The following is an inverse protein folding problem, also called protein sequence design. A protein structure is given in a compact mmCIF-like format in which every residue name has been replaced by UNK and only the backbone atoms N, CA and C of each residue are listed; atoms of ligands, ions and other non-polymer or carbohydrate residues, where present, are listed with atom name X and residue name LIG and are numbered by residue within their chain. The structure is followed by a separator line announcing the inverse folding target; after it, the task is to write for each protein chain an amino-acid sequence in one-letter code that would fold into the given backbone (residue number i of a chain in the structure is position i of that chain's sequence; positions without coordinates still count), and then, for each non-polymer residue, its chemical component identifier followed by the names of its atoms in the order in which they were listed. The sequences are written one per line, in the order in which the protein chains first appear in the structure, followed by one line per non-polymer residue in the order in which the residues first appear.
data_IF_367264676545
#
_entry.id   IF_367264676545
#
_cell.length_a   1.000
_cell.length_b   1.000
_cell.length_c   1.000
_cell.angle_alpha   90.00
_cell.angle_beta   90.00
_cell.angle_gamma   90.00
#
_symmetry.space_group_name_H-M   'P 1'
#
loop_
_entity.id
_entity.type
_entity.pdbx_description
1 polymer ?
#
# COMPACT_ATOMS: atom_id res chain seq x y z
N UNK A 1 -26.97 -2.02 27.88
CA UNK A 1 -25.72 -1.90 27.18
C UNK A 1 -26.02 -0.61 26.53
N UNK A 2 -24.77 0.64 27.43
CA UNK A 2 -25.08 1.67 27.35
C UNK A 2 -24.65 2.55 26.02
N UNK A 3 -25.06 3.63 25.56
CA UNK A 3 -24.69 4.47 24.09
C UNK A 3 -22.95 4.35 24.78
N UNK A 4 -22.50 4.64 25.77
CA UNK A 4 -20.93 4.62 25.80
C UNK A 4 -20.54 3.74 25.80
N UNK A 5 -20.75 2.33 25.80
CA UNK A 5 -20.39 1.25 25.08
C UNK A 5 -20.46 1.09 23.94
N UNK A 6 -20.99 1.34 23.44
CA UNK A 6 -21.21 1.25 21.79
C UNK A 6 -20.43 2.33 20.95
N UNK A 7 -20.25 3.40 21.41
CA UNK A 7 -19.66 4.43 20.85
C UNK A 7 -17.91 3.95 21.29
N UNK A 8 -17.59 3.36 22.33
CA UNK A 8 -16.02 3.18 22.51
C UNK A 8 -15.75 1.73 21.87
N UNK A 9 -16.66 1.15 21.49
CA UNK A 9 -16.67 -0.48 20.85
C UNK A 9 -16.46 0.23 18.91
N UNK A 10 -16.85 1.03 18.65
CA UNK A 10 -17.06 1.64 17.34
C UNK A 10 -15.65 2.27 17.10
N UNK A 11 -15.09 2.93 17.93
CA UNK A 11 -13.96 3.60 17.97
C UNK A 11 -12.72 2.61 18.10
N UNK A 12 -12.84 1.74 18.55
CA UNK A 12 -11.96 0.40 18.88
C UNK A 12 -11.88 -0.47 17.52
N UNK A 13 -12.82 -0.70 16.47
CA UNK A 13 -12.99 -1.58 15.40
C UNK A 13 -12.70 -0.32 14.45
N UNK A 14 -13.06 0.69 14.20
CA UNK A 14 -12.41 1.75 13.57
C UNK A 14 -10.67 1.82 13.35
N UNK A 15 -10.51 1.91 14.90
CA UNK A 15 -8.80 2.43 15.12
C UNK A 15 -7.99 1.06 14.26
N UNK A 16 -8.47 -0.46 14.97
CA UNK A 16 -7.90 -1.60 14.79
C UNK A 16 -8.34 -1.83 12.71
N UNK A 17 -9.26 -1.74 12.35
CA UNK A 17 -9.33 -1.19 10.77
C UNK A 17 -8.39 -0.46 10.19
N UNK A 18 -8.39 0.52 10.66
CA UNK A 18 -7.28 1.36 10.32
C UNK A 18 -5.88 0.94 9.95
N UNK A 19 -5.50 0.42 11.31
CA UNK A 19 -4.20 -0.18 11.28
C UNK A 19 -4.26 -1.37 10.39
N UNK A 20 -4.87 -2.12 10.27
CA UNK A 20 -4.74 -3.37 10.08
C UNK A 20 -4.33 -3.02 8.35
N UNK A 21 -5.67 -1.76 7.42
CA UNK A 21 -5.20 -1.43 6.25
C UNK A 21 -3.78 -1.21 5.75
N UNK A 22 -3.09 -0.69 6.84
CA UNK A 22 -1.10 0.00 6.75
C UNK A 22 -0.69 -1.44 6.60
N UNK A 23 -0.70 -2.42 7.60
CA UNK A 23 0.05 -3.13 7.84
C UNK A 23 0.04 -4.16 6.48
N UNK A 24 -1.44 -4.21 6.44
CA UNK A 24 -1.27 -5.04 4.63
C UNK A 24 -1.08 -4.57 3.47
N UNK A 25 -1.17 -2.96 3.16
CA UNK A 25 -0.59 -2.20 2.11
C UNK A 25 1.45 -2.73 2.59
N UNK A 26 1.86 -2.35 4.00
CA UNK A 26 3.07 -2.38 3.55
C UNK A 26 3.55 -4.25 3.46
N UNK A 27 2.43 -5.39 3.90
CA UNK A 27 2.96 -6.43 3.31
C UNK A 27 2.95 -6.54 2.09
N UNK A 28 2.08 -6.02 1.20
CA UNK A 28 2.13 -5.97 -0.40
C UNK A 28 2.93 -5.08 -1.10
N UNK A 29 3.81 -4.53 -0.38
CA UNK A 29 4.77 -3.69 -0.72
C UNK A 29 6.01 -4.43 -1.77
N UNK A 30 6.08 -3.69 -3.06
CA UNK A 30 6.47 -4.49 -4.09
C UNK A 30 5.68 -5.21 -5.01
N UNK A 31 4.26 -5.42 -4.64
CA UNK A 31 3.42 -6.87 -5.21
C UNK A 31 2.06 -6.49 -5.89
N UNK A 32 1.95 -7.22 -6.93
CA UNK A 32 0.98 -6.72 -7.86
C UNK A 32 -0.51 -6.94 -6.62
N UNK A 33 -1.51 -5.29 -6.47
CA UNK A 33 -2.46 -5.35 -5.83
C UNK A 33 -3.84 -6.35 -6.66
N UNK A 34 -3.58 -6.87 -5.36
CA UNK A 34 -5.15 -7.91 -5.24
C UNK A 34 -5.99 -6.84 -3.92
N UNK A 35 -7.24 -6.45 -4.97
CA UNK A 35 -8.17 -6.13 -3.80
C UNK A 35 -9.03 -6.71 -3.28
N UNK A 36 -9.07 -8.18 -3.39
CA UNK A 36 -10.08 -9.35 -2.72
C UNK A 36 -9.55 -9.43 -1.84
N UNK A 37 -8.00 -9.55 -0.84
CA UNK A 37 -7.71 -10.03 0.07
C UNK A 37 -8.10 -8.74 1.18
N UNK A 38 -7.31 -7.87 0.83
CA UNK A 38 -7.63 -6.43 1.45
C UNK A 38 -9.56 -6.30 2.06
N UNK A 39 -10.46 -7.19 1.04
CA UNK A 39 -11.63 -6.51 0.99
C UNK A 39 -12.02 -7.96 1.74
N UNK A 40 -11.88 -8.94 2.11
CA UNK A 40 -12.40 -9.71 2.50
C UNK A 40 -11.75 -9.58 4.01
N UNK A 41 -10.68 -9.43 4.54
CA UNK A 41 -9.65 -9.20 6.07
C UNK A 41 -10.56 -8.07 6.18
N UNK A 42 -10.61 -7.23 5.89
CA UNK A 42 -11.25 -6.11 6.26
C UNK A 42 -13.08 -6.06 6.75
N UNK A 43 -13.77 -7.00 5.69
CA UNK A 43 -15.07 -7.06 5.50
C UNK A 43 -15.85 -6.08 4.97
N UNK A 44 -15.41 -5.34 3.99
CA UNK A 44 -15.81 -4.65 2.88
C UNK A 44 -15.37 -4.84 1.49
N UNK A 45 -16.43 -4.32 0.81
CA UNK A 45 -16.55 -4.56 -0.66
C UNK A 45 -15.25 -4.37 -1.29
N UNK A 46 -14.80 -4.93 -2.39
CA UNK A 46 -13.43 -4.33 -3.27
C UNK A 46 -13.52 -3.08 -4.09
N UNK A 47 -14.63 -2.37 -4.12
CA UNK A 47 -15.13 -1.07 -4.98
C UNK A 47 -14.12 -0.28 -3.43
N UNK A 48 -14.62 -0.47 -2.53
CA UNK A 48 -14.13 0.78 -0.95
C UNK A 48 -12.86 0.59 -0.81
N UNK A 49 -12.13 -0.46 -0.98
CA UNK A 49 -10.55 -1.24 -0.66
C UNK A 49 -10.38 0.19 -2.13
N UNK A 50 -10.49 -0.28 -3.22
CA UNK A 50 -10.11 0.60 -4.08
C UNK A 50 -9.93 2.02 -3.71
N UNK A 51 -11.32 2.70 -3.47
CA UNK A 51 -11.25 3.88 -3.15
C UNK A 51 -10.30 4.16 -2.22
N UNK A 52 -10.20 3.58 -1.34
CA UNK A 52 -8.75 4.18 -0.05
C UNK A 52 -7.48 4.11 -0.79
N UNK A 53 -7.44 2.61 -1.52
CA UNK A 53 -5.74 2.44 -2.46
C UNK A 53 -5.65 4.29 -3.09
N UNK A 54 -6.92 4.61 -3.92
CA UNK A 54 -6.85 5.76 -4.83
C UNK A 54 -6.82 6.96 -3.63
N UNK A 55 -7.21 7.13 -2.96
CA UNK A 55 -7.18 8.28 -1.83
C UNK A 55 -5.79 8.15 -1.12
N UNK A 56 -5.53 6.83 -0.48
CA UNK A 56 -3.85 7.36 -0.47
C UNK A 56 -2.47 7.64 -1.47
N UNK A 57 -3.16 7.41 -2.61
CA UNK A 57 -2.32 7.38 -3.92
C UNK A 57 -2.19 8.84 -4.10
N UNK A 58 -3.82 9.46 -4.23
CA UNK A 58 -3.70 11.66 -3.85
C UNK A 58 -3.08 11.89 -2.98
N UNK A 59 -2.99 11.22 -1.70
CA UNK A 59 -2.22 11.80 -0.49
C UNK A 59 -1.07 11.84 -1.02
N UNK A 60 -0.49 11.13 -1.93
CA UNK A 60 0.87 10.55 -1.72
C UNK A 60 1.68 9.96 -0.60
N UNK A 61 0.65 9.00 0.11
CA UNK A 61 1.46 7.90 0.87
C UNK A 61 1.57 6.93 0.00
N UNK A 62 1.10 6.26 -0.29
CA UNK A 62 1.31 5.15 -1.40
C UNK A 62 1.22 5.86 -3.04
N UNK A 63 2.27 4.63 -3.73
CA UNK A 63 2.09 4.97 -5.21
C UNK A 63 1.69 3.74 -5.74
N UNK A 64 1.12 3.92 -6.72
CA UNK A 64 0.27 2.50 -8.09
C UNK A 64 1.11 3.04 -9.27
N UNK A 65 2.26 2.12 -9.12
CA UNK A 65 2.57 1.83 -10.41
C UNK A 65 1.97 1.32 -11.29
N UNK A 66 1.84 1.39 -12.45
CA UNK A 66 1.11 0.60 -13.71
C UNK A 66 1.59 -0.22 -14.49
N UNK A 67 1.26 -1.38 -14.89
CA UNK A 67 1.80 -2.05 -15.72
C UNK A 67 1.79 -1.12 -17.21
N UNK A 68 3.42 -1.31 -17.49
CA UNK A 68 3.33 -1.28 -19.00
C UNK A 68 2.63 -1.77 -20.81
N UNK A 69 1.47 -0.91 -21.24
CA UNK A 69 0.98 -1.92 -21.75
C UNK A 69 1.19 -1.09 -23.56
N UNK A 70 2.27 -2.12 -24.54
CA UNK A 70 1.65 -1.70 -25.96
C UNK A 70 0.26 -1.61 -26.97
N UNK A 71 -0.77 -1.95 -26.00
CA UNK A 71 -1.95 -2.76 -26.25
C UNK A 71 -2.95 -1.33 -25.51
N UNK A 72 -3.49 -0.28 -26.09
CA UNK A 72 -4.35 0.66 -25.01
C UNK A 72 -6.09 0.28 -24.97
N UNK A 73 -6.41 -0.82 -25.90
CA UNK A 73 -7.72 -1.76 -25.79
C UNK A 73 -7.24 -2.23 -24.57
N UNK A 74 -6.16 -2.88 -23.95
CA UNK A 74 -6.76 -3.83 -23.02
C UNK A 74 -6.14 -3.28 -21.26
N UNK A 75 -6.11 -1.87 -21.71
CA UNK A 75 -5.77 -1.10 -20.81
C UNK A 75 -6.65 -1.14 -18.92
N UNK A 76 -7.79 -1.88 -19.36
CA UNK A 76 -9.43 -1.28 -18.34
C UNK A 76 -8.75 -2.44 -17.21
N UNK A 77 -8.11 -3.86 -17.16
CA UNK A 77 -8.08 -5.12 -16.40
C UNK A 77 -6.50 -5.54 -15.92
N UNK A 78 -5.37 -4.73 -15.73
CA UNK A 78 -4.45 -4.89 -14.89
C UNK A 78 -4.20 -4.44 -13.72
N UNK A 79 -3.79 -5.27 -12.36
CA UNK A 79 -3.57 -4.49 -11.10
C UNK A 79 -2.37 -3.96 -11.15
N UNK A 80 -2.13 -2.90 -11.02
CA UNK A 80 -0.98 -2.15 -10.10
C UNK A 80 -0.08 -2.92 -9.24
N UNK A 81 1.31 -2.57 -9.28
CA UNK A 81 2.21 -3.04 -8.47
C UNK A 81 2.05 -1.56 -7.33
N UNK A 82 1.79 -1.93 -6.10
CA UNK A 82 2.09 -1.10 -4.69
C UNK A 82 3.09 -1.13 -4.20
N UNK A 83 3.42 0.62 -4.14
CA UNK A 83 4.84 1.00 -3.16
C UNK A 83 4.46 2.08 -2.30
N UNK A 84 4.85 1.94 -0.66
CA UNK A 84 4.78 3.24 0.13
C UNK A 84 6.08 3.95 -0.01
N UNK A 85 5.64 5.05 0.14
CA UNK A 85 6.42 6.02 -0.32
C UNK A 85 7.65 6.37 0.74
N UNK A 86 7.09 6.22 2.29
CA UNK A 86 8.10 6.72 2.84
C UNK A 86 8.65 5.09 3.70
N UNK A 87 9.78 4.75 3.35
CA UNK A 87 10.98 3.57 3.59
C UNK A 87 10.61 3.74 5.23
N UNK A 88 10.53 4.48 5.70
CA UNK A 88 10.58 4.61 7.74
C UNK A 88 9.45 4.37 7.98
N UNK A 89 8.43 4.49 7.32
CA UNK A 89 6.76 4.48 7.73
C UNK A 89 6.45 2.41 7.20
N UNK A 90 7.22 2.01 6.20
CA UNK A 90 7.10 0.76 5.80
C UNK A 90 7.77 -0.44 6.64
N UNK A 91 8.98 0.47 7.37
CA UNK A 91 10.16 -0.10 8.13
C UNK A 91 9.03 -0.47 9.46
N UNK A 92 8.73 0.77 9.93
CA UNK A 92 7.93 0.93 11.30
C UNK A 92 6.61 0.07 10.92
N UNK A 93 6.15 -0.28 9.85
CA UNK A 93 4.74 -1.37 9.58
C UNK A 93 5.36 -2.47 9.78
N UNK A 94 6.67 -2.90 9.23
CA UNK A 94 6.92 -4.22 9.15
C UNK A 94 8.13 -4.84 10.44
N UNK A 95 8.03 -3.88 11.48
CA UNK A 95 8.41 -4.18 12.58
C UNK A 95 9.92 -3.99 12.48
N UNK A 96 10.68 -3.36 11.18
CA UNK A 96 12.26 -3.75 11.49
C UNK A 96 12.19 -2.26 11.67
N UNK A 97 13.52 -2.69 12.75
CA UNK A 97 14.26 -1.69 13.83
C UNK A 97 15.63 -1.46 13.54
N UNK A 98 16.12 -2.27 13.36
CA UNK A 98 17.87 -1.97 13.41
C UNK A 98 18.09 -2.47 11.76
N UNK A 99 19.40 -2.02 11.57
CA UNK A 99 19.83 -2.61 10.00
C UNK A 99 19.99 -3.79 10.04
N UNK A 100 20.33 -4.53 10.63
CA UNK A 100 20.43 -6.12 11.00
C UNK A 100 19.22 -7.17 10.78
N UNK A 101 18.02 -6.13 11.64
CA UNK A 101 16.42 -7.21 11.10
C UNK A 101 16.19 -6.07 9.76
N UNK A 102 16.64 -5.13 8.93
CA UNK A 102 16.42 -4.79 7.34
C UNK A 102 17.08 -5.94 6.48
N UNK A 103 18.59 -6.12 7.14
CA UNK A 103 19.16 -7.15 5.77
C UNK A 103 18.63 -8.66 6.06
N UNK A 104 18.59 -9.07 7.28
CA UNK A 104 17.46 -10.60 7.09
C UNK A 104 16.04 -10.29 6.65
N UNK A 105 15.66 -9.49 6.83
CA UNK A 105 14.08 -9.43 6.29
C UNK A 105 14.16 -9.73 4.62
N UNK A 106 13.18 -10.71 4.31
CA UNK A 106 12.63 -11.36 3.34
C UNK A 106 12.14 -9.94 2.20
N UNK A 107 11.39 -9.11 2.52
CA UNK A 107 11.25 -7.41 2.26
C UNK A 107 12.41 -6.68 1.89
N UNK A 108 13.87 -6.70 1.97
CA UNK A 108 14.80 -5.49 2.18
C UNK A 108 14.53 -5.43 0.62
N UNK A 109 15.00 -6.48 -0.47
CA UNK A 109 15.22 -6.05 -1.51
C UNK A 109 13.77 -5.03 -2.70
N UNK A 110 12.03 -5.22 -1.84
CA UNK A 110 11.47 -4.80 -2.08
C UNK A 110 11.23 -3.10 -1.65
N UNK A 111 12.06 -3.13 -0.63
CA UNK A 111 11.90 -1.82 0.52
C UNK A 111 13.51 -0.91 -0.52
N UNK A 112 14.15 -2.00 -1.12
CA UNK A 112 15.33 -1.03 -1.67
C UNK A 112 14.89 -0.68 -2.93
N UNK A 113 13.97 -1.33 -3.92
CA UNK A 113 13.47 -1.23 -4.90
C UNK A 113 12.71 0.04 -4.43
N UNK A 114 11.56 0.01 -3.83
CA UNK A 114 10.47 1.07 -3.75
C UNK A 114 11.60 2.42 -3.40
N UNK A 115 12.63 2.57 -2.50
CA UNK A 115 13.31 3.66 -2.03
C UNK A 115 14.02 4.58 -3.31
N UNK A 116 14.64 3.43 -4.12
CA UNK A 116 15.63 3.84 -4.90
C UNK A 116 14.02 4.53 -6.29
N UNK A 117 13.30 3.66 -6.71
CA UNK A 117 12.11 4.41 -7.25
C UNK A 117 11.79 5.51 -7.04
N UNK A 118 11.49 5.70 -5.79
CA UNK A 118 10.88 7.11 -5.65
C UNK A 118 11.92 8.43 -5.69
N UNK A 119 13.22 8.07 -5.40
CA UNK A 119 14.68 8.97 -5.58
C UNK A 119 14.74 8.95 -6.85
N UNK A 120 14.35 8.37 -8.09
CA UNK A 120 14.45 8.55 -9.52
C UNK A 120 13.27 9.37 -10.01
N UNK A 121 11.98 8.60 -9.37
CA UNK A 121 10.77 9.69 -9.77
C UNK A 121 10.97 10.52 -9.19
N UNK A 122 11.21 11.16 -8.11
CA UNK A 122 11.69 12.86 -7.41
C UNK A 122 12.81 13.40 -8.46
N UNK A 123 13.69 13.21 -9.26
CA UNK A 123 14.49 13.24 -9.52
C UNK A 123 14.69 13.71 -11.48
N UNK A 124 13.82 12.67 -11.69
CA UNK A 124 13.17 12.87 -13.23
C UNK A 124 11.80 13.66 -13.48
N UNK A 125 11.02 13.87 -12.38
CA UNK A 125 9.63 14.61 -12.34
C UNK A 125 8.65 13.92 -14.01
N UNK A 126 8.77 12.57 -13.99
CA UNK A 126 8.15 12.21 -15.14
C UNK A 126 6.40 12.57 -14.90
N UNK A 127 5.95 12.77 -16.24
CA UNK A 127 4.79 12.45 -16.11
C UNK A 127 3.67 11.41 -15.66
N UNK A 128 4.33 10.49 -16.71
CA UNK A 128 3.88 8.81 -16.27
C UNK A 128 4.80 7.88 -16.00
N UNK A 129 4.80 6.95 -14.91
CA UNK A 129 5.80 6.00 -14.50
C UNK A 129 5.04 4.95 -14.73
N UNK A 130 5.95 3.65 -15.31
CA UNK A 130 5.23 2.43 -15.48
C UNK A 130 6.47 0.88 -15.22
N UNK A 131 5.72 0.28 -14.90
CA UNK A 131 6.59 -1.29 -14.83
C UNK A 131 6.20 -2.16 -16.00
N UNK A 132 7.00 -3.19 -16.09
CA UNK A 132 7.43 -4.25 -17.04
C UNK A 132 6.63 -5.67 -16.89
#
# INVERSE_FOLDING_TARGET
MNAVSYQRNNVTTQVGCRHLVWTMLAHYHGQVWNAAEPARSLGVNESTVRRYLDLLDGVFMVRQLRPWHENLKKRQVKSPKIFLRDSGLLHQLLGIRTANDLYSHPKYGASWEGYVMEEILAMAAPDEAYFW
#
